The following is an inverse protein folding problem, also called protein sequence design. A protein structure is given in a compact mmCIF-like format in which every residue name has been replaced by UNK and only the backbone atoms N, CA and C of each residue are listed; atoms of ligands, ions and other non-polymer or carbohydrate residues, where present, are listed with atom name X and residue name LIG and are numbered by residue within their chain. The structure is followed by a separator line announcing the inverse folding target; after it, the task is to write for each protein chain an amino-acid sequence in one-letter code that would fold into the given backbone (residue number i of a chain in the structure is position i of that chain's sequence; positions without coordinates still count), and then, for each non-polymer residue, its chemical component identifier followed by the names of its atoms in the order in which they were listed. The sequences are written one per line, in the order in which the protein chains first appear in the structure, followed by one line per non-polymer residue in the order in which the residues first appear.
data_IF_879740988602
#
_entry.id   IF_879740988602
#
_cell.length_a   1.000
_cell.length_b   1.000
_cell.length_c   1.000
_cell.angle_alpha   90.00
_cell.angle_beta   90.00
_cell.angle_gamma   90.00
#
_symmetry.space_group_name_H-M   'P 1'
#
loop_
_entity.id
_entity.type
_entity.pdbx_description
1 polymer ?
#
# COMPACT_ATOMS: atom_id res chain seq x y z
N UNK A 1 -35.42 -2.85 -1.34
CA UNK A 1 -34.37 -2.00 -1.48
C UNK A 1 -33.07 -3.29 -1.47
N UNK A 2 -32.24 -3.63 -2.35
CA UNK A 2 -31.09 -4.86 -2.70
C UNK A 2 -30.28 -4.42 -2.32
N UNK A 3 -29.35 -4.53 -1.08
CA UNK A 3 -28.14 -3.94 -0.94
C UNK A 3 -27.24 -4.58 -2.05
N UNK A 4 -26.32 -4.15 -2.34
CA UNK A 4 -25.56 -4.36 -3.38
C UNK A 4 -24.11 -5.41 -2.66
N UNK A 5 -24.26 -6.40 -3.43
CA UNK A 5 -23.25 -7.46 -2.43
C UNK A 5 -21.49 -6.75 -2.92
N UNK A 6 -20.19 -7.22 -1.94
CA UNK A 6 -19.23 -6.75 -2.32
C UNK A 6 -18.55 -7.91 -3.28
N UNK A 7 -17.66 -7.94 -4.35
CA UNK A 7 -17.13 -8.70 -4.90
C UNK A 7 -15.67 -10.08 -4.66
N UNK A 8 -16.20 -10.06 -3.28
CA UNK A 8 -14.94 -10.42 -2.60
C UNK A 8 -15.35 -12.02 -1.98
N UNK A 9 -16.42 -12.34 -2.21
CA UNK A 9 -16.71 -13.43 -1.93
C UNK A 9 -16.79 -14.69 -3.05
N UNK A 10 -15.44 -15.25 -2.77
CA UNK A 10 -15.17 -16.68 -3.00
C UNK A 10 -14.92 -17.26 -2.24
N UNK A 11 -16.03 -18.44 -1.89
CA UNK A 11 -15.97 -19.44 -1.03
C UNK A 11 -14.65 -20.42 -1.27
N UNK A 12 -13.96 -21.41 -0.28
CA UNK A 12 -12.82 -22.04 -0.92
C UNK A 12 -13.11 -23.53 -1.57
N UNK A 13 -12.61 -24.03 -2.29
CA UNK A 13 -13.15 -25.08 -2.46
C UNK A 13 -11.66 -26.26 -2.38
N UNK A 14 -12.02 -27.21 -1.12
CA UNK A 14 -10.99 -28.13 -1.13
C UNK A 14 -10.29 -29.00 -1.81
N UNK A 15 -9.69 -29.83 -1.61
CA UNK A 15 -8.13 -30.45 -2.25
C UNK A 15 -9.03 -31.25 -3.06
N UNK A 16 -7.93 -32.28 -4.06
CA UNK A 16 -7.23 -33.22 -3.14
C UNK A 16 -5.80 -33.37 -3.58
N UNK A 17 -5.33 -34.10 -2.41
CA UNK A 17 -4.05 -34.57 -2.70
C UNK A 17 -3.14 -35.36 -3.96
N UNK A 18 -1.71 -35.27 -3.87
CA UNK A 18 -1.00 -36.35 -4.25
C UNK A 18 0.62 -36.29 -4.20
N UNK A 19 0.81 -36.98 -3.38
CA UNK A 19 2.43 -37.47 -3.65
C UNK A 19 3.70 -36.69 -4.42
N UNK A 20 4.35 -37.02 -3.32
CA UNK A 20 6.29 -37.65 -3.01
C UNK A 20 6.38 -37.71 -4.45
N UNK A 21 8.02 -36.75 -4.42
CA UNK A 21 9.03 -37.22 -4.76
C UNK A 21 10.56 -36.78 -4.23
N UNK A 22 11.47 -37.34 -3.21
CA UNK A 22 12.66 -37.57 -2.89
C UNK A 22 13.43 -37.55 -4.52
N UNK A 23 14.64 -37.14 -4.24
CA UNK A 23 16.03 -37.38 -4.63
C UNK A 23 17.17 -36.03 -4.72
N UNK A 24 18.07 -36.36 -3.28
CA UNK A 24 18.96 -36.86 -3.43
C UNK A 24 20.17 -36.04 -3.73
N UNK A 25 21.07 -35.65 -2.24
CA UNK A 25 22.44 -35.08 -2.23
C UNK A 25 23.41 -36.14 -3.30
N UNK A 26 24.23 -35.83 -4.41
CA UNK A 26 25.00 -36.58 -4.76
C UNK A 26 26.27 -34.97 -4.42
N UNK A 27 27.69 -35.75 -3.39
CA UNK A 27 28.65 -34.84 -2.87
C UNK A 27 29.79 -36.12 -3.90
N UNK A 28 30.55 -35.21 -4.70
CA UNK A 28 31.63 -36.02 -4.83
C UNK A 28 32.78 -35.14 -5.17
N UNK A 29 34.00 -35.63 -4.30
CA UNK A 29 35.33 -34.57 -3.79
C UNK A 29 36.57 -34.41 -5.13
N UNK A 30 37.63 -33.97 -5.39
CA UNK A 30 38.36 -33.37 -5.83
C UNK A 30 38.98 -34.08 -6.57
N UNK A 31 39.73 -33.41 -7.66
CA UNK A 31 41.32 -33.34 -7.71
C UNK A 31 42.02 -32.56 -8.31
N UNK A 32 42.89 -31.73 -7.45
CA UNK A 32 43.82 -30.90 -7.75
C UNK A 32 44.05 -30.16 -8.95
N UNK A 33 44.84 -28.75 -9.39
CA UNK A 33 45.85 -27.92 -10.15
C UNK A 33 45.85 -26.75 -9.47
N UNK A 34 47.20 -26.58 -9.15
CA UNK A 34 47.98 -25.26 -8.84
C UNK A 34 47.59 -24.20 -9.70
N UNK A 35 47.11 -22.54 -9.30
CA UNK A 35 47.55 -21.12 -9.60
C UNK A 35 47.19 -20.26 -8.84
N UNK A 36 46.97 -19.31 -8.57
CA UNK A 36 46.61 -17.99 -7.52
C UNK A 36 45.91 -17.50 -8.30
N UNK A 37 44.75 -16.62 -7.61
CA UNK A 37 44.05 -15.34 -6.82
C UNK A 37 43.56 -14.50 -8.10
N UNK A 38 42.64 -14.82 -7.90
CA UNK A 38 41.13 -13.36 -7.75
C UNK A 38 39.66 -14.13 -9.03
N UNK A 39 38.93 -14.30 -8.11
CA UNK A 39 37.66 -14.80 -8.81
C UNK A 39 36.83 -13.37 -8.76
N UNK A 40 36.28 -13.42 -10.10
CA UNK A 40 35.11 -12.06 -10.61
C UNK A 40 34.17 -12.51 -9.54
N UNK A 41 34.10 -11.04 -8.87
CA UNK A 41 32.39 -10.86 -8.17
C UNK A 41 31.68 -11.49 -9.31
N UNK A 42 31.32 -12.33 -8.82
CA UNK A 42 29.71 -13.09 -9.58
C UNK A 42 28.63 -12.30 -8.82
N UNK A 43 27.91 -11.51 -9.87
CA UNK A 43 27.23 -10.40 -9.48
C UNK A 43 25.87 -11.32 -9.23
N UNK A 44 25.67 -11.91 -7.93
CA UNK A 44 24.45 -12.19 -7.73
C UNK A 44 23.28 -11.36 -8.00
N UNK A 45 22.79 -12.36 -9.30
CA UNK A 45 21.81 -11.63 -9.85
C UNK A 45 20.45 -11.90 -8.65
N UNK A 46 19.73 -10.67 -8.17
CA UNK A 46 18.95 -10.46 -7.09
C UNK A 46 17.45 -11.13 -8.15
N UNK A 47 16.79 -11.68 -7.32
CA UNK A 47 15.26 -12.35 -8.18
C UNK A 47 14.99 -11.66 -8.65
N UNK A 48 14.39 -11.72 -10.02
CA UNK A 48 13.65 -10.95 -10.93
C UNK A 48 12.06 -10.33 -10.43
N UNK A 49 11.64 -11.31 -9.75
CA UNK A 49 10.30 -11.10 -9.21
C UNK A 49 10.26 -10.49 -8.00
N UNK A 50 11.25 -9.74 -6.83
CA UNK A 50 11.13 -8.74 -6.22
C UNK A 50 11.13 -7.55 -7.15
N UNK A 51 11.64 -7.22 -7.97
CA UNK A 51 11.98 -6.38 -8.93
C UNK A 51 10.92 -5.85 -9.73
N UNK A 52 9.76 -6.76 -9.67
CA UNK A 52 8.50 -6.93 -10.62
C UNK A 52 7.32 -6.11 -9.87
N UNK A 53 7.19 -6.89 -8.42
CA UNK A 53 5.96 -6.25 -7.73
C UNK A 53 6.70 -4.31 -7.36
N UNK A 54 7.92 -4.57 -7.45
CA UNK A 54 8.28 -2.58 -6.97
C UNK A 54 7.86 -1.74 -7.79
N UNK A 55 8.05 -2.42 -8.91
CA UNK A 55 7.91 -1.17 -10.04
C UNK A 55 6.61 -1.13 -10.30
N UNK A 56 5.76 -2.41 -10.24
CA UNK A 56 4.19 -2.08 -10.00
C UNK A 56 3.49 -0.91 -8.79
N UNK A 57 4.41 -1.38 -7.83
CA UNK A 57 3.64 0.15 -6.57
C UNK A 57 4.26 0.98 -6.78
N UNK A 58 5.32 1.50 -7.26
CA UNK A 58 6.01 2.66 -7.68
C UNK A 58 4.55 3.75 -8.78
N UNK A 59 4.70 2.76 -10.05
CA UNK A 59 3.84 3.49 -10.67
C UNK A 59 2.41 3.82 -10.38
N UNK A 60 1.80 2.92 -9.57
CA UNK A 60 0.38 3.32 -8.73
C UNK A 60 0.83 4.25 -7.63
N UNK A 61 1.42 4.43 -7.02
CA UNK A 61 1.93 5.56 -6.18
C UNK A 61 2.08 6.86 -7.53
N UNK A 62 3.10 6.81 -8.20
CA UNK A 62 3.23 8.05 -9.32
C UNK A 62 1.97 8.64 -9.45
N UNK A 63 0.82 7.98 -10.47
CA UNK A 63 -0.24 8.07 -10.44
C UNK A 63 -1.21 8.57 -9.52
N UNK A 64 -1.35 8.06 -8.36
CA UNK A 64 -2.21 8.63 -7.32
C UNK A 64 -1.74 10.08 -6.96
N UNK A 65 -0.38 10.35 -6.52
CA UNK A 65 -0.07 11.27 -6.40
C UNK A 65 -0.02 12.59 -7.42
N UNK A 66 0.10 12.33 -9.00
CA UNK A 66 -0.36 12.67 -9.91
C UNK A 66 -1.50 13.47 -10.14
N UNK A 67 -2.81 12.52 -9.63
CA UNK A 67 -4.20 12.75 -9.27
C UNK A 67 -4.53 14.01 -7.93
N UNK A 68 -3.43 13.41 -7.14
CA UNK A 68 -4.06 14.40 -5.70
C UNK A 68 -3.33 15.83 -6.16
N UNK A 69 -2.28 15.68 -6.80
CA UNK A 69 -1.49 17.05 -7.16
C UNK A 69 -2.21 18.06 -8.05
N UNK A 70 -3.36 17.30 -9.16
CA UNK A 70 -3.99 17.86 -9.64
C UNK A 70 -5.46 18.67 -8.96
N UNK A 71 -6.00 17.52 -8.45
CA UNK A 71 -7.33 17.70 -7.68
C UNK A 71 -7.57 18.43 -6.83
N UNK A 72 -6.56 18.32 -5.72
CA UNK A 72 -6.26 18.87 -4.22
C UNK A 72 -6.23 20.04 -4.05
N UNK A 73 -5.24 21.14 -4.27
CA UNK A 73 -4.50 22.12 -4.04
C UNK A 73 -5.74 23.33 -3.65
N UNK A 74 -5.60 23.72 -3.00
CA UNK A 74 -6.71 24.92 -2.79
C UNK A 74 -8.12 24.19 -2.65
N UNK A 75 -8.36 22.78 -2.78
CA UNK A 75 -9.46 22.39 -3.34
C UNK A 75 -10.12 20.74 -2.30
N UNK A 76 -9.35 20.83 -1.41
CA UNK A 76 -9.33 19.56 -0.58
C UNK A 76 -10.82 18.75 0.07
N UNK A 77 -11.58 20.03 -0.60
CA UNK A 77 -13.12 19.38 0.42
C UNK A 77 -14.30 19.24 -1.18
N UNK A 78 -13.37 19.36 -2.23
CA UNK A 78 -14.13 19.33 -3.76
C UNK A 78 -14.22 17.62 -3.99
N UNK A 79 -15.35 17.16 -4.30
CA UNK A 79 -15.39 15.44 -5.04
C UNK A 79 -14.23 14.73 -5.87
N UNK A 80 -14.01 15.82 -6.74
CA UNK A 80 -12.16 15.13 -7.52
C UNK A 80 -11.12 14.73 -6.40
N UNK A 81 -11.17 15.65 -5.32
CA UNK A 81 -9.70 15.39 -4.53
C UNK A 81 -10.58 14.20 -3.66
N UNK A 82 -12.07 14.43 -2.72
CA UNK A 82 -12.00 12.91 -2.10
C UNK A 82 -12.00 12.01 -2.58
N UNK A 83 -12.26 12.06 -4.31
CA UNK A 83 -12.28 10.78 -4.94
C UNK A 83 -10.56 10.79 -5.19
N UNK A 84 -9.81 11.06 -5.64
CA UNK A 84 -8.03 11.09 -5.60
C UNK A 84 -7.62 10.28 -4.08
N UNK A 85 -7.94 11.03 -3.12
CA UNK A 85 -7.36 10.57 -1.92
C UNK A 85 -8.14 9.34 -1.42
N UNK A 86 -9.34 9.27 -2.08
CA UNK A 86 -9.76 7.79 -1.19
C UNK A 86 -9.67 6.65 -2.06
N UNK A 87 -9.12 6.68 -3.63
CA UNK A 87 -7.80 5.61 -4.34
C UNK A 87 -6.55 5.84 -3.75
N UNK A 88 -6.07 6.75 -3.47
CA UNK A 88 -4.66 6.53 -2.53
C UNK A 88 -4.84 5.70 -0.89
N UNK A 89 -6.14 6.24 -0.49
CA UNK A 89 -6.21 5.70 0.82
C UNK A 89 -6.90 3.77 0.71
N UNK A 90 -6.90 3.58 -0.66
CA UNK A 90 -7.67 2.12 -0.84
C UNK A 90 -6.36 1.08 -0.87
N UNK A 91 -5.19 1.79 -1.69
CA UNK A 91 -3.65 1.30 -1.99
C UNK A 91 -3.39 1.08 -1.08
N UNK A 92 -3.28 1.90 -0.24
CA UNK A 92 -2.57 1.94 1.25
C UNK A 92 -2.50 1.16 2.10
N UNK A 93 -3.91 1.17 2.39
CA UNK A 93 -4.70 -0.16 3.02
C UNK A 93 -4.39 -1.21 2.65
N UNK A 94 -4.47 -1.86 1.32
CA UNK A 94 -4.27 -2.65 1.00
C UNK A 94 -2.40 -3.38 0.80
N UNK A 95 -1.81 -2.46 0.66
CA UNK A 95 -0.42 -2.63 0.86
C UNK A 95 0.06 -3.06 2.58
N UNK A 96 -0.40 -1.86 3.06
CA UNK A 96 -0.26 -2.37 4.77
C UNK A 96 -0.60 -3.46 4.75
N UNK A 97 -1.92 -4.30 4.51
CA UNK A 97 -2.54 -5.32 4.90
C UNK A 97 -1.77 -6.08 4.14
N UNK A 98 -1.43 -6.72 3.54
CA UNK A 98 -0.44 -7.32 2.37
C UNK A 98 0.94 -7.82 2.97
N UNK A 99 1.33 -6.53 4.03
CA UNK A 99 2.61 -5.94 4.93
C UNK A 99 2.25 -6.79 5.98
N UNK A 100 1.26 -6.91 7.13
CA UNK A 100 0.79 -7.30 7.87
C UNK A 100 0.99 -8.92 7.79
N UNK A 101 -0.39 -9.35 6.66
CA UNK A 101 0.00 -10.38 6.22
C UNK A 101 1.40 -11.11 6.48
N UNK A 102 1.96 -10.69 5.15
CA UNK A 102 3.50 -11.22 5.41
C UNK A 102 4.30 -11.65 6.06
N UNK A 103 4.40 -10.50 7.24
CA UNK A 103 4.56 -10.85 8.93
C UNK A 103 3.84 -11.68 9.79
N UNK A 104 2.86 -12.08 9.02
CA UNK A 104 2.17 -13.31 9.91
C UNK A 104 1.07 -12.37 11.50
N UNK A 105 1.29 -11.31 11.18
CA UNK A 105 0.17 -10.56 11.79
C UNK A 105 -1.18 -10.72 11.28
N UNK A 106 -1.83 -11.59 10.70
CA UNK A 106 -3.46 -11.23 10.19
C UNK A 106 -4.58 -11.23 10.97
N UNK A 107 -4.22 -11.11 12.28
CA UNK A 107 -5.11 -10.33 13.53
C UNK A 107 -5.89 -9.26 13.21
N UNK A 108 -4.68 -8.47 12.51
CA UNK A 108 -5.09 -7.00 12.40
C UNK A 108 -5.77 -6.76 11.11
N UNK A 109 -5.74 -7.57 10.37
CA UNK A 109 -6.35 -7.66 8.74
C UNK A 109 -8.04 -7.42 9.40
N UNK A 110 -8.44 -7.63 9.41
CA UNK A 110 -10.28 -7.18 9.94
C UNK A 110 -10.23 -5.81 10.66
N UNK A 111 -9.56 -5.19 11.90
CA UNK A 111 -9.73 -4.20 12.48
C UNK A 111 -9.38 -3.37 11.43
N UNK A 112 -7.88 -3.22 10.47
CA UNK A 112 -8.11 -2.21 9.76
C UNK A 112 -8.97 -2.14 8.55
N UNK A 113 -9.22 -3.76 7.52
CA UNK A 113 -9.98 -2.99 7.15
C UNK A 113 -11.58 -2.51 7.54
N UNK A 114 -11.75 -2.79 8.52
CA UNK A 114 -13.42 -2.07 8.86
C UNK A 114 -13.46 -0.39 9.55
N UNK A 115 -12.22 -0.03 10.22
CA UNK A 115 -11.95 0.89 10.73
C UNK A 115 -11.54 2.14 9.24
N UNK A 116 -10.78 1.47 8.06
CA UNK A 116 -11.02 2.31 6.95
C UNK A 116 -11.59 2.31 6.29
N UNK A 117 -12.74 1.06 5.87
CA UNK A 117 -13.57 1.27 4.98
C UNK A 117 -14.32 2.54 4.66
N UNK A 118 -14.46 3.01 5.43
CA UNK A 118 -15.04 4.78 5.14
C UNK A 118 -14.52 5.44 4.26
N UNK A 119 -13.05 5.59 4.57
CA UNK A 119 -11.78 6.49 4.00
C UNK A 119 -11.71 5.85 2.38
N UNK A 120 -12.27 4.68 2.03
CA UNK A 120 -12.67 4.53 0.60
C UNK A 120 -13.60 5.03 -0.05
N UNK A 121 -14.69 5.40 0.60
CA UNK A 121 -16.36 5.23 0.12
C UNK A 121 -16.81 6.12 -1.18
N UNK A 122 -15.24 7.73 -1.14
CA UNK A 122 -15.78 8.07 -2.15
C UNK A 122 -15.21 7.78 -4.30
N UNK A 123 -14.47 6.10 -3.76
CA UNK A 123 -14.12 5.42 -5.25
C UNK A 123 -15.24 5.13 -5.85
N UNK A 124 -16.45 5.03 -4.66
CA UNK A 124 -17.97 4.21 -5.36
C UNK A 124 -18.96 5.19 -5.10
N UNK A 125 -18.88 6.13 -4.43
CA UNK A 125 -20.19 6.62 -4.20
C UNK A 125 -19.57 8.20 -4.35
N UNK A 126 -20.34 8.82 -5.23
CA UNK A 126 -20.49 10.31 -5.50
C UNK A 126 -20.97 11.12 -4.14
N UNK A 127 -20.57 12.51 -4.27
CA UNK A 127 -21.36 13.14 -3.40
C UNK A 127 -21.14 13.17 -1.84
N UNK A 128 -20.28 12.26 -1.47
CA UNK A 128 -19.83 12.34 -0.02
C UNK A 128 -19.68 13.52 0.53
N UNK A 129 -19.80 14.05 2.00
CA UNK A 129 -19.40 15.17 2.53
C UNK A 129 -18.39 15.09 3.07
N UNK A 130 -17.50 16.27 2.82
CA UNK A 130 -15.94 16.75 2.64
C UNK A 130 -15.65 16.10 4.36
N UNK A 131 -17.08 17.09 4.98
CA UNK A 131 -16.18 16.33 7.10
C UNK A 131 -16.55 15.12 6.77
N UNK A 132 -17.40 14.64 6.29
CA UNK A 132 -17.23 12.64 6.69
C UNK A 132 -16.39 12.05 6.37
N UNK A 133 -15.74 12.22 4.94
CA UNK A 133 -14.51 12.29 4.12
C UNK A 133 -13.22 12.25 5.28
N UNK A 134 -13.33 13.12 5.66
CA UNK A 134 -12.44 13.89 6.43
C UNK A 134 -12.43 12.93 7.84
N UNK A 135 -13.15 12.74 8.47
CA UNK A 135 -13.36 11.82 9.32
C UNK A 135 -12.91 10.45 9.17
N UNK A 136 -13.42 10.02 8.07
CA UNK A 136 -12.84 8.69 7.88
C UNK A 136 -11.88 8.92 7.56
N UNK A 137 -11.10 9.18 6.90
CA UNK A 137 -9.31 9.74 6.67
C UNK A 137 -8.66 9.78 8.22
N UNK A 138 -9.33 10.28 9.47
CA UNK A 138 -8.94 10.27 10.73
C UNK A 138 -8.63 9.16 11.13
N UNK A 139 -9.87 8.64 10.88
CA UNK A 139 -9.96 7.06 11.69
C UNK A 139 -9.20 6.17 11.05
N UNK A 140 -9.34 6.10 9.95
CA UNK A 140 -8.02 4.88 9.03
C UNK A 140 -6.75 5.69 9.93
N UNK A 141 -6.42 6.75 9.52
CA UNK A 141 -5.13 6.87 9.63
C UNK A 141 -4.66 6.56 11.31
N UNK A 142 -5.15 6.81 12.33
CA UNK A 142 -5.47 6.89 13.55
C UNK A 142 -5.10 5.00 13.84
N UNK A 143 -6.13 4.41 13.22
CA UNK A 143 -6.10 2.80 13.40
C UNK A 143 -4.63 1.94 12.66
N UNK A 144 -4.19 2.76 11.67
CA UNK A 144 -2.51 2.56 10.75
C UNK A 144 -1.61 3.04 11.56
N UNK A 145 -2.01 3.77 13.13
CA UNK A 145 -0.80 4.21 13.88
C UNK A 145 -0.96 3.22 14.75
N UNK A 146 -2.21 3.08 15.36
CA UNK A 146 -1.98 2.07 16.30
C UNK A 146 -1.98 0.72 16.33
N UNK A 147 -1.72 0.21 15.02
CA UNK A 147 -1.46 -1.21 14.46
C UNK A 147 0.08 -1.07 14.61
N UNK A 148 0.31 -0.17 13.88
CA UNK A 148 1.90 -0.32 13.66
C UNK A 148 3.01 -0.09 15.06
N UNK A 149 2.38 0.94 15.94
CA UNK A 149 2.93 0.92 17.39
C UNK A 149 2.63 -0.57 17.86
N UNK A 150 1.91 -1.63 18.06
CA UNK A 150 1.34 -3.01 18.35
C UNK A 150 2.46 -3.99 17.42
N UNK A 151 2.52 -3.36 16.39
CA UNK A 151 3.20 -4.32 15.63
C UNK A 151 4.70 -4.28 15.21
N UNK A 152 5.17 -3.17 15.10
CA UNK A 152 6.60 -2.91 14.60
C UNK A 152 6.25 -2.67 13.15
N UNK A 153 5.47 -2.74 11.90
CA UNK A 153 4.98 -2.88 11.08
C UNK A 153 4.71 -1.72 10.63
N UNK A 154 4.96 -1.17 10.01
CA UNK A 154 5.10 0.23 9.34
C UNK A 154 4.16 0.49 7.63
N UNK A 155 3.28 1.11 7.31
CA UNK A 155 2.51 1.41 6.53
C UNK A 155 3.37 2.15 5.55
N UNK A 156 3.57 2.00 4.08
CA UNK A 156 3.87 2.93 2.98
C UNK A 156 4.31 4.23 3.56
N UNK A 157 5.48 4.68 3.80
CA UNK A 157 5.65 6.66 4.47
C UNK A 157 5.32 7.27 3.28
N UNK A 158 5.02 6.89 2.28
CA UNK A 158 4.70 7.75 0.74
C UNK A 158 3.04 8.17 0.75
N UNK A 159 2.26 7.10 0.82
CA UNK A 159 1.02 6.87 1.14
C UNK A 159 1.08 7.94 2.27
N UNK A 160 1.41 6.86 3.24
CA UNK A 160 0.66 7.51 4.86
C UNK A 160 1.08 9.05 4.92
N UNK A 161 2.16 9.63 4.19
CA UNK A 161 2.35 11.27 3.77
C UNK A 161 1.12 12.12 2.88
N UNK A 162 0.91 11.34 2.15
CA UNK A 162 -0.90 11.98 1.26
C UNK A 162 -1.51 11.85 2.47
N UNK A 163 -2.12 11.03 2.99
CA UNK A 163 -3.45 11.21 3.70
C UNK A 163 -3.34 11.97 4.71
N UNK A 164 -1.99 11.81 5.38
CA UNK A 164 -2.06 12.82 6.38
C UNK A 164 -1.79 14.70 6.04
N UNK A 165 -1.24 15.04 5.01
CA UNK A 165 -1.54 16.29 4.46
C UNK A 165 -2.89 16.24 3.80
N UNK A 166 -3.83 15.28 3.10
CA UNK A 166 -4.99 15.88 2.79
C UNK A 166 -6.01 15.98 4.61
N UNK A 167 -5.45 15.48 5.50
CA UNK A 167 -6.12 15.75 6.97
C UNK A 167 -5.74 16.87 7.48
N UNK A 168 -4.41 17.32 7.49
CA UNK A 168 -4.48 18.81 8.20
C UNK A 168 -4.41 19.45 6.37
N UNK A 169 -4.78 19.48 5.77
CA UNK A 169 -5.58 20.72 4.60
C UNK A 169 -6.91 20.45 4.60
N UNK A 170 -7.48 19.51 4.69
CA UNK A 170 -9.45 19.73 5.53
C UNK A 170 -9.32 20.21 6.72
N UNK A 171 -8.60 20.16 7.51
CA UNK A 171 -8.25 21.21 8.73
C UNK A 171 -7.97 22.39 8.69
N UNK A 172 -7.39 23.13 7.67
CA UNK A 172 -7.42 24.15 7.57
C UNK A 172 -5.96 24.64 8.29
N UNK A 173 -5.42 24.00 8.28
CA UNK A 173 -3.95 24.29 9.17
C UNK A 173 -2.91 25.32 8.43
N UNK A 174 -2.32 25.83 9.32
CA UNK A 174 -1.19 26.90 8.50
C UNK A 174 0.38 25.80 7.51
N UNK A 175 0.05 24.43 8.08
CA UNK A 175 1.15 23.26 7.60
C UNK A 175 0.55 22.71 6.19
N UNK A 176 -0.81 23.17 5.70
CA UNK A 176 -1.12 23.04 4.54
C UNK A 176 -0.59 23.61 3.19
N UNK A 177 -0.38 24.69 3.25
CA UNK A 177 0.48 25.59 2.38
C UNK A 177 1.80 25.09 1.68
N UNK A 178 2.84 24.43 2.63
CA UNK A 178 3.71 23.25 2.28
C UNK A 178 3.16 22.44 1.71
N UNK A 179 2.54 21.93 2.49
CA UNK A 179 2.33 20.19 1.50
C UNK A 179 1.35 20.46 0.44
N UNK A 180 1.09 21.60 -0.61
CA UNK A 180 0.39 21.70 -1.17
C UNK A 180 1.66 22.33 -2.67
N UNK A 181 2.54 23.19 -2.02
CA UNK A 181 3.79 23.31 -2.73
C UNK A 181 4.14 21.91 -3.11
N UNK A 182 4.83 21.33 -2.07
CA UNK A 182 4.76 19.84 -2.02
C UNK A 182 4.35 18.64 -3.25
N UNK A 183 3.03 18.91 -2.89
CA UNK A 183 2.29 18.09 -3.96
C UNK A 183 2.22 18.44 -5.44
N UNK A 184 1.92 19.85 -5.52
CA UNK A 184 2.37 20.40 -6.78
C UNK A 184 3.59 20.42 -7.44
N UNK A 185 4.66 19.99 -6.23
CA UNK A 185 6.16 20.13 -7.51
C UNK A 185 5.99 18.49 -7.87
N UNK A 186 5.66 17.70 -7.28
CA UNK A 186 5.27 16.49 -7.28
C UNK A 186 4.44 15.87 -9.15
N UNK A 187 3.37 16.71 -9.08
CA UNK A 187 2.43 16.53 -10.33
C UNK A 187 2.93 17.41 -11.18
N UNK A 188 4.01 18.21 -11.59
CA UNK A 188 4.34 19.06 -12.17
C UNK A 188 5.68 18.55 -12.88
N UNK A 189 5.98 17.18 -13.47
CA UNK A 189 6.63 17.33 -14.95
C UNK A 189 5.58 16.68 -15.93
#
# INVERSE_FOLDING_TARGET
MTTPRPLWNTEPVEDPEDEDKENEKKKIRLKDTDHPNYPAEEVEQAPKEKLKKDINVDMNFARDAKNMAKACPQSWENQECLQATSQAALVMISQYGASLEHAGKKSYQNPLKEECAASTAATQEADIPAYAMKSAYTVCVNKIVDIADATGIKPDPSYFQLMYATIICMDKKPQCQMMEIALRKWGGQ
#
